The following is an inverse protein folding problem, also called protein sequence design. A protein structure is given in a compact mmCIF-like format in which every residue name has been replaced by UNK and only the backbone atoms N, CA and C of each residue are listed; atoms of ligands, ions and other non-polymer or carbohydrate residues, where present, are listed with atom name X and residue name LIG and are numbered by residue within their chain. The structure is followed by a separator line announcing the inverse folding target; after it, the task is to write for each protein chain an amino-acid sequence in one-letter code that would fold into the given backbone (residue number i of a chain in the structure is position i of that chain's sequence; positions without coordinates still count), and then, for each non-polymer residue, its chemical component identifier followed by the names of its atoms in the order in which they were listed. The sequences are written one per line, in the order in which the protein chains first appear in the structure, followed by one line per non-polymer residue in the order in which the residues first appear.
data_IF_620759559796
#
_entry.id   IF_620759559796
#
_cell.length_a   1.000
_cell.length_b   1.000
_cell.length_c   1.000
_cell.angle_alpha   90.00
_cell.angle_beta   90.00
_cell.angle_gamma   90.00
#
_symmetry.space_group_name_H-M   'P 1'
#
loop_
_entity.id
_entity.type
_entity.pdbx_description
1 polymer ?
#
# COMPACT_ATOMS: atom_id res chain seq x y z
N UNK A 1 20.00 -4.90 -6.24
CA UNK A 1 18.46 -4.77 -5.61
C UNK A 1 18.27 -3.18 -5.61
N UNK A 2 16.98 -3.01 -6.60
CA UNK A 2 16.83 -1.66 -6.22
C UNK A 2 16.24 -0.98 -4.99
N UNK A 3 16.10 -0.06 -4.73
CA UNK A 3 15.46 0.99 -3.29
C UNK A 3 13.99 0.96 -3.75
N UNK A 4 13.35 0.46 -2.76
CA UNK A 4 11.97 0.14 -2.50
C UNK A 4 11.20 1.66 -2.97
N UNK A 5 10.81 2.52 -3.63
CA UNK A 5 10.16 3.63 -3.29
C UNK A 5 9.32 3.96 -2.61
N UNK A 6 8.19 5.30 -2.65
CA UNK A 6 6.83 5.51 -1.93
C UNK A 6 6.02 5.56 -2.92
N UNK A 7 6.82 6.02 -4.34
CA UNK A 7 5.83 5.53 -5.71
C UNK A 7 5.44 3.64 -5.49
N UNK A 8 6.41 3.29 -5.10
CA UNK A 8 6.53 1.60 -5.68
C UNK A 8 5.15 1.22 -4.79
N UNK A 9 5.15 1.69 -3.45
CA UNK A 9 3.96 1.26 -2.27
C UNK A 9 3.05 1.87 -2.65
N UNK A 10 2.47 3.17 -3.44
CA UNK A 10 1.47 3.38 -4.02
C UNK A 10 1.11 2.31 -5.36
N UNK A 11 1.78 2.41 -5.72
CA UNK A 11 1.76 1.38 -7.13
C UNK A 11 1.26 -0.23 -6.61
N UNK A 12 1.69 -0.39 -5.36
CA UNK A 12 1.29 -1.79 -5.23
C UNK A 12 -0.01 -1.73 -3.83
N UNK A 13 -0.63 -0.97 -3.34
CA UNK A 13 -1.58 -0.54 -2.79
C UNK A 13 -2.31 -0.58 -3.63
N UNK A 14 -2.48 0.20 -4.94
CA UNK A 14 -3.48 0.33 -6.30
C UNK A 14 -3.86 -1.18 -6.60
N UNK A 15 -2.74 -1.83 -6.84
CA UNK A 15 -2.81 -2.76 -7.40
C UNK A 15 -3.78 -4.04 -6.53
N UNK A 16 -3.58 -4.30 -5.02
CA UNK A 16 -4.09 -4.77 -4.40
C UNK A 16 -5.72 -4.22 -3.85
N UNK A 17 -5.68 -3.02 -4.01
CA UNK A 17 -7.34 -2.88 -4.09
C UNK A 17 -8.19 -3.11 -5.31
N UNK A 18 -7.21 -2.71 -6.52
CA UNK A 18 -8.30 -3.45 -7.83
C UNK A 18 -8.22 -4.88 -7.84
N UNK A 19 -7.54 -5.57 -6.74
CA UNK A 19 -7.48 -7.30 -7.07
C UNK A 19 -8.50 -7.79 -6.16
N UNK A 20 -8.50 -6.83 -4.77
CA UNK A 20 -9.93 -6.97 -3.96
C UNK A 20 -11.35 -7.03 -4.41
N UNK A 21 -11.53 -5.88 -5.17
CA UNK A 21 -12.41 -5.42 -6.26
C UNK A 21 -12.91 -6.20 -6.99
N UNK A 22 -11.85 -7.15 -8.08
CA UNK A 22 -11.90 -7.79 -9.24
C UNK A 22 -12.41 -9.54 -8.76
N UNK A 23 -12.18 -9.58 -7.28
CA UNK A 23 -12.67 -10.84 -6.56
C UNK A 23 -13.08 -10.49 -5.56
N UNK A 24 -14.45 -10.44 -4.60
CA UNK A 24 -14.48 -9.78 -3.53
C UNK A 24 -14.71 -11.19 -2.46
N UNK A 25 -14.95 -12.62 -3.40
CA UNK A 25 -15.59 -13.78 -2.38
C UNK A 25 -14.42 -14.70 -2.23
N UNK A 26 -12.57 -14.09 -2.37
CA UNK A 26 -11.26 -14.67 -1.86
C UNK A 26 -11.22 -14.17 -0.75
N UNK A 27 -10.46 -15.12 0.09
CA UNK A 27 -10.24 -14.41 0.93
C UNK A 27 -8.91 -13.36 0.60
N UNK A 28 -8.54 -12.59 1.40
CA UNK A 28 -7.73 -11.53 1.35
C UNK A 28 -7.52 -10.81 2.70
N UNK A 29 -7.15 -11.47 3.97
CA UNK A 29 -6.87 -11.20 5.01
C UNK A 29 -5.45 -11.07 5.00
N UNK A 30 -4.20 -11.57 4.09
CA UNK A 30 -2.63 -11.27 3.94
C UNK A 30 -2.56 -9.58 3.43
N UNK A 31 -3.34 -9.56 2.36
CA UNK A 31 -3.23 -8.39 1.44
C UNK A 31 -3.82 -7.22 2.04
N UNK A 32 -5.10 -7.45 3.16
CA UNK A 32 -5.36 -6.63 3.98
C UNK A 32 -4.91 -5.99 5.14
N UNK A 33 -3.91 -6.88 5.58
CA UNK A 33 -2.95 -6.32 6.56
C UNK A 33 -1.95 -5.62 5.72
N UNK A 34 -1.55 -6.07 4.55
CA UNK A 34 -0.55 -5.45 3.52
C UNK A 34 -0.88 -3.95 3.39
N UNK A 35 -1.67 -3.87 2.93
CA UNK A 35 -2.83 -2.52 2.55
C UNK A 35 -2.61 -1.46 4.06
N UNK A 36 -2.81 -2.18 5.22
CA UNK A 36 -2.70 -1.00 6.26
C UNK A 36 -1.14 -0.92 6.45
N UNK A 37 0.46 -1.73 6.29
CA UNK A 37 1.08 -1.42 6.47
C UNK A 37 1.76 -0.73 5.00
N UNK A 38 0.90 -0.46 3.92
CA UNK A 38 1.16 0.39 3.23
C UNK A 38 0.49 1.92 3.30
N UNK A 39 -0.69 1.98 3.51
CA UNK A 39 -0.85 3.09 3.81
C UNK A 39 -0.44 3.73 4.85
N UNK A 40 0.04 3.01 6.14
CA UNK A 40 0.83 3.75 7.44
C UNK A 40 2.19 4.11 7.02
N UNK A 41 3.08 3.67 6.32
CA UNK A 41 4.37 3.77 5.36
C UNK A 41 4.05 5.38 4.61
N UNK A 42 3.02 5.45 3.58
CA UNK A 42 2.80 6.34 2.85
C UNK A 42 2.24 7.38 3.54
N UNK A 43 1.31 7.51 4.55
CA UNK A 43 0.96 8.93 5.10
C UNK A 43 2.21 9.03 6.24
N UNK A 44 3.42 8.22 6.75
CA UNK A 44 4.43 9.08 7.75
C UNK A 44 5.63 9.74 6.50
N UNK A 45 5.51 8.86 5.42
CA UNK A 45 6.45 9.91 4.29
C UNK A 45 5.82 11.07 4.01
N UNK A 46 4.30 11.42 4.02
CA UNK A 46 3.63 12.57 3.80
C UNK A 46 3.77 13.34 4.89
N UNK A 47 3.66 13.20 6.30
CA UNK A 47 3.92 13.68 7.47
C UNK A 47 5.23 14.97 7.53
N UNK A 48 6.44 13.27 6.98
CA UNK A 48 7.67 13.77 6.88
C UNK A 48 8.28 15.00 5.80
N UNK A 49 7.05 14.77 4.81
CA UNK A 49 7.48 16.01 4.13
C UNK A 49 6.85 17.08 4.15
N UNK A 50 5.71 17.18 5.00
CA UNK A 50 4.75 18.46 5.49
C UNK A 50 5.53 19.08 6.43
N UNK A 51 6.37 18.13 7.26
CA UNK A 51 7.43 18.64 8.57
C UNK A 51 8.73 19.49 8.24
N UNK A 52 9.13 19.39 6.68
CA UNK A 52 10.69 19.34 6.43
C UNK A 52 10.94 20.60 5.40
#
# INVERSE_FOLDING_TARGET
MSPVTIEDRKKELRALLDKMRAEPSRDWTWERERIVVLQGMIAADQAHREHA
#
